data_IF_220582056889
#
_entry.id   IF_220582056889
#
_cell.length_a   1.000
_cell.length_b   1.000
_cell.length_c   1.000
_cell.angle_alpha   90.00
_cell.angle_beta   90.00
_cell.angle_gamma   90.00
#
_symmetry.space_group_name_H-M   'P 1'
#
loop_
_entity.id
_entity.type
_entity.pdbx_description
1 polymer ?
#
# COMPACT_ATOMS: atom_id res chain seq x y z
N UNK A 1 19.72 -21.26 -5.96
CA UNK A 1 20.18 -20.51 -4.06
C UNK A 1 18.94 -20.32 -3.80
N UNK A 2 17.95 -19.69 -4.32
CA UNK A 2 16.46 -19.15 -3.73
C UNK A 2 15.91 -20.45 -3.11
N UNK A 3 15.82 -21.74 -3.78
CA UNK A 3 15.15 -22.96 -3.49
C UNK A 3 16.01 -23.39 -2.10
N UNK A 4 17.09 -23.14 -2.31
CA UNK A 4 18.14 -23.82 -1.09
C UNK A 4 17.74 -23.03 -0.09
N UNK A 5 17.54 -21.71 -0.04
CA UNK A 5 17.59 -20.39 1.08
C UNK A 5 15.79 -20.79 1.74
N UNK A 6 14.86 -21.04 0.62
CA UNK A 6 13.26 -21.75 1.06
C UNK A 6 13.67 -22.79 2.41
N UNK A 7 14.45 -23.63 1.80
CA UNK A 7 14.21 -24.88 2.51
C UNK A 7 15.34 -24.85 3.67
N UNK A 8 16.44 -24.31 3.31
CA UNK A 8 16.60 -23.86 4.84
C UNK A 8 16.12 -22.92 6.10
N UNK A 9 15.30 -21.84 5.34
CA UNK A 9 14.14 -21.04 6.50
C UNK A 9 13.52 -21.45 6.66
N UNK A 10 12.12 -22.91 6.23
CA UNK A 10 11.12 -23.60 5.97
C UNK A 10 10.57 -23.30 6.91
N UNK A 11 11.06 -23.24 8.42
CA UNK A 11 10.32 -22.95 9.32
C UNK A 11 10.07 -21.62 9.60
N UNK A 12 10.14 -20.88 8.82
CA UNK A 12 10.54 -19.49 9.29
C UNK A 12 9.72 -18.70 7.82
N UNK A 13 9.87 -19.25 6.81
CA UNK A 13 9.23 -18.60 5.81
C UNK A 13 8.23 -19.78 4.81
N UNK A 14 7.29 -18.96 4.56
CA UNK A 14 6.01 -20.39 3.91
C UNK A 14 5.55 -19.50 2.73
N UNK A 15 5.25 -20.61 1.55
CA UNK A 15 4.08 -19.77 -0.20
C UNK A 15 3.10 -19.63 0.50
N UNK A 16 2.99 -18.67 0.67
CA UNK A 16 1.19 -18.37 0.81
C UNK A 16 0.46 -17.76 -0.90
N UNK A 17 -0.37 -17.47 -0.34
CA UNK A 17 -1.66 -16.13 -0.97
C UNK A 17 -1.31 -15.19 -0.54
N UNK A 18 -0.98 -13.90 -1.29
CA UNK A 18 -1.60 -12.47 -0.65
C UNK A 18 -3.21 -12.39 -0.56
N UNK A 19 -3.44 -11.63 0.30
CA UNK A 19 -4.87 -10.94 0.47
C UNK A 19 -4.87 -10.22 -0.19
N UNK A 20 -6.43 -9.36 -0.95
CA UNK A 20 -6.44 -8.70 -2.16
C UNK A 20 -6.45 -7.06 -1.49
N UNK A 21 -6.37 -6.84 -0.03
CA UNK A 21 -6.00 -5.85 0.91
C UNK A 21 -5.23 -6.12 1.83
N UNK A 22 -4.19 -5.05 1.97
CA UNK A 22 -3.03 -4.77 3.08
C UNK A 22 -3.63 -5.25 3.89
N UNK A 23 -4.25 -5.89 5.32
CA UNK A 23 -4.67 -5.50 6.54
C UNK A 23 -3.86 -4.85 7.17
N UNK A 24 -2.80 -4.80 7.02
CA UNK A 24 -1.55 -3.06 7.99
C UNK A 24 -2.62 -2.21 7.87
N UNK A 25 -2.48 -1.86 6.38
CA UNK A 25 -3.12 -0.15 5.88
C UNK A 25 -4.46 -0.45 6.76
N UNK A 26 -5.26 -1.13 6.49
CA UNK A 26 -6.76 -1.11 7.23
C UNK A 26 -6.80 -1.18 8.38
N UNK A 27 -5.68 -1.85 9.84
CA UNK A 27 -5.53 -1.73 10.72
C UNK A 27 -3.99 -0.66 11.25
N UNK A 28 -3.69 0.47 10.61
CA UNK A 28 -2.88 1.32 10.97
C UNK A 28 -3.73 2.77 11.07
N UNK A 29 -5.37 2.71 10.58
CA UNK A 29 -6.06 3.84 10.56
C UNK A 29 -6.37 4.89 11.28
N UNK A 30 -5.07 5.79 11.81
CA UNK A 30 -5.56 6.07 12.30
C UNK A 30 -6.65 7.57 12.63
N UNK A 31 -7.17 8.00 13.00
CA UNK A 31 -8.64 9.05 12.81
C UNK A 31 -7.85 10.21 12.42
N UNK A 32 -6.75 10.87 13.35
CA UNK A 32 -6.46 11.81 13.97
C UNK A 32 -5.52 12.12 12.58
N UNK A 33 -4.65 11.48 12.01
CA UNK A 33 -3.94 10.90 10.82
C UNK A 33 -5.39 11.57 9.25
N UNK A 34 -6.44 10.65 9.54
CA UNK A 34 -7.17 11.23 8.18
C UNK A 34 -7.91 12.07 8.31
N UNK A 35 -8.05 12.74 9.89
CA UNK A 35 -8.76 14.32 9.78
C UNK A 35 -7.00 15.69 9.33
N UNK A 36 -6.19 15.19 9.85
CA UNK A 36 -5.16 16.20 9.43
C UNK A 36 -5.05 16.20 7.74
N UNK A 37 -5.28 14.90 7.28
CA UNK A 37 -4.91 15.01 5.88
C UNK A 37 -6.05 15.57 5.01
N UNK A 38 -6.91 15.58 5.62
CA UNK A 38 -8.10 16.09 5.03
C UNK A 38 -8.40 18.20 5.00
N UNK A 39 -8.24 17.90 6.83
CA UNK A 39 -7.91 19.92 6.86
C UNK A 39 -6.54 20.39 5.62
N UNK A 40 -5.44 19.42 5.43
CA UNK A 40 -4.34 20.11 4.14
C UNK A 40 -5.05 20.38 3.20
N UNK A 41 -5.75 18.99 2.77
CA UNK A 41 -6.06 18.93 1.29
C UNK A 41 -7.35 20.29 1.44
N UNK A 42 -8.10 20.55 2.34
CA UNK A 42 -8.95 21.59 2.00
C UNK A 42 -8.59 22.76 1.89
N UNK A 43 -7.33 23.12 2.70
CA UNK A 43 -6.56 24.40 3.22
C UNK A 43 -5.98 24.95 1.94
N UNK A 44 -5.42 23.74 1.04
CA UNK A 44 -4.28 23.86 -0.26
C UNK A 44 -4.72 23.77 -1.18
N UNK A 45 -6.11 22.92 -1.34
CA UNK A 45 -6.77 22.67 -3.00
C UNK A 45 -7.94 23.60 -2.87
N UNK A 46 -8.67 23.21 -2.20
CA UNK A 46 -10.19 23.59 -2.14
C UNK A 46 -10.09 25.09 -1.73
N UNK A 47 -9.38 25.45 -0.72
CA UNK A 47 -9.71 26.63 -0.21
C UNK A 47 -8.96 27.81 -1.37
N UNK A 48 -8.40 27.31 -2.20
CA UNK A 48 -7.04 27.72 -3.17
C UNK A 48 -7.55 27.79 -4.61
N UNK A 49 -9.45 26.99 -4.74
CA UNK A 49 -9.74 26.61 -6.12
C UNK A 49 -8.99 26.11 -7.22
N UNK A 50 -8.30 25.21 -6.70
CA UNK A 50 -7.41 24.65 -7.48
C UNK A 50 -7.56 23.60 -8.27
N UNK A 51 -8.20 23.60 -9.70
CA UNK A 51 -9.01 22.78 -10.56
C UNK A 51 -8.20 21.90 -10.51
N UNK A 52 -9.02 20.30 -11.00
CA UNK A 52 -8.34 19.33 -10.75
C UNK A 52 -7.29 18.88 -11.76
N UNK A 53 -7.51 19.38 -13.15
CA UNK A 53 -6.74 19.33 -14.22
C UNK A 53 -5.33 19.87 -14.07
N UNK A 54 -5.20 20.51 -12.41
CA UNK A 54 -3.65 21.33 -12.34
C UNK A 54 -3.00 20.38 -11.28
N UNK A 55 -3.66 19.63 -10.96
CA UNK A 55 -3.29 18.32 -10.06
C UNK A 55 -2.19 17.48 -10.72
N UNK A 56 -1.04 17.40 -11.02
CA UNK A 56 -0.20 17.17 -11.31
C UNK A 56 0.41 15.48 -10.59
N UNK A 57 0.39 14.42 -10.69
CA UNK A 57 0.79 13.19 -9.98
C UNK A 57 2.70 13.44 -10.08
N UNK A 58 2.89 13.99 -9.30
CA UNK A 58 4.68 13.84 -9.62
C UNK A 58 4.88 12.99 -8.21
N UNK A 59 4.22 11.54 -8.17
CA UNK A 59 5.11 10.39 -7.62
C UNK A 59 5.38 9.67 -8.89
N UNK A 60 6.92 9.15 -8.45
CA UNK A 60 7.40 8.10 -9.88
C UNK A 60 6.94 7.15 -9.83
N UNK A 61 6.19 6.72 -9.01
CA UNK A 61 5.59 4.67 -9.20
C UNK A 61 4.18 4.69 -9.09
N UNK A 62 3.50 5.07 -10.69
CA UNK A 62 2.55 4.03 -11.04
C UNK A 62 2.24 3.06 -10.31
N UNK A 63 1.89 2.79 -9.31
CA UNK A 63 1.46 1.59 -9.18
C UNK A 63 0.07 1.30 -9.36
N UNK A 64 0.08 0.15 -10.28
CA UNK A 64 -1.37 -0.18 -11.12
C UNK A 64 -1.90 -0.96 -10.05
N UNK A 65 -3.25 0.19 -9.68
CA UNK A 65 -4.02 0.04 -9.22
C UNK A 65 -5.30 -1.49 -9.78
N UNK A 66 -4.48 -2.18 -10.75
CA UNK A 66 -5.54 -2.91 -11.16
C UNK A 66 -4.69 -4.54 -10.82
N UNK A 67 -3.79 -4.53 -10.50
CA UNK A 67 -3.06 -5.47 -9.83
C UNK A 67 -3.47 -5.72 -8.23
N UNK A 68 -4.53 -6.19 -8.20
CA UNK A 68 -5.03 -6.25 -6.70
C UNK A 68 -5.43 -7.66 -6.93
N UNK A 69 -4.53 -8.52 -7.82
CA UNK A 69 -4.65 -10.39 -7.50
C UNK A 69 -4.08 -10.60 -6.37
N UNK A 70 -4.56 -12.17 -5.88
CA UNK A 70 -3.61 -12.68 -5.08
C UNK A 70 -2.15 -13.51 -5.64
N UNK A 71 -1.77 -12.45 -5.52
CA UNK A 71 0.04 -13.10 -5.94
C UNK A 71 0.38 -14.18 -4.65
N UNK A 72 1.27 -15.23 -5.26
CA UNK A 72 2.27 -16.02 -4.26
C UNK A 72 3.27 -15.76 -4.03
N UNK A 73 3.09 -15.60 -2.80
CA UNK A 73 4.84 -14.88 -2.23
C UNK A 73 5.28 -15.84 -1.05
N UNK A 74 6.17 -15.72 -0.99
CA UNK A 74 7.24 -16.12 0.15
C UNK A 74 8.02 -15.70 0.91
N UNK A 75 7.25 -15.64 2.23
CA UNK A 75 7.15 -14.57 3.55
C UNK A 75 6.94 -15.26 5.00
N UNK A 76 7.44 -14.78 6.00
CA UNK A 76 6.50 -15.23 7.04
C UNK A 76 5.29 -15.01 7.17
N UNK A 77 4.53 -16.27 7.29
CA UNK A 77 2.95 -16.50 7.42
C UNK A 77 2.57 -15.47 9.03
N UNK A 78 1.96 -14.35 8.02
CA UNK A 78 1.18 -13.58 9.25
C UNK A 78 0.07 -12.69 8.57
#
# INVERSE_FOLDING_TARGET
>A
WSYAFCELHYAELQVFWTKSLDRQGAQALNPEAVKSWFNLVKEHIVDKDILPENIYGMDESGFVTSDTGKQRVVGRQG
#
